data_IF_433828185401
#
_entry.id   IF_433828185401
#
_cell.length_a   1.000
_cell.length_b   1.000
_cell.length_c   1.000
_cell.angle_alpha   90.00
_cell.angle_beta   90.00
_cell.angle_gamma   90.00
#
_symmetry.space_group_name_H-M   'P 1'
#
loop_
_entity.id
_entity.type
_entity.pdbx_description
1 polymer ?
#
# COMPACT_ATOMS: atom_id res chain seq x y z
N UNK A 1 -60.62 4.14 -4.02
CA UNK A 1 -59.04 4.15 -3.91
C UNK A 1 -58.83 4.28 -2.65
N UNK A 2 -57.90 3.03 -2.02
CA UNK A 2 -57.19 3.19 -0.42
C UNK A 2 -56.16 2.40 -0.49
N UNK A 3 -55.22 3.64 0.03
CA UNK A 3 -53.92 3.39 -0.28
C UNK A 3 -53.52 2.98 1.20
N UNK A 4 -53.26 1.26 0.70
CA UNK A 4 -52.46 0.83 2.31
C UNK A 4 -51.32 1.49 2.64
N UNK A 5 -51.21 1.65 3.61
CA UNK A 5 -50.13 2.36 4.56
C UNK A 5 -49.18 1.10 4.76
N UNK A 6 -47.52 1.27 3.68
CA UNK A 6 -47.48 0.23 4.08
C UNK A 6 -46.54 0.16 5.50
N UNK A 7 -46.40 -1.03 5.93
CA UNK A 7 -46.06 -0.96 7.22
C UNK A 7 -44.50 -0.45 8.04
N UNK A 8 -44.00 0.44 8.56
CA UNK A 8 -42.75 -0.03 9.03
C UNK A 8 -42.33 -1.18 9.10
N UNK A 9 -42.75 -2.07 9.39
CA UNK A 9 -42.07 -3.56 9.34
C UNK A 9 -41.83 -3.96 8.07
N UNK A 10 -42.74 -3.45 6.89
CA UNK A 10 -42.67 -3.78 5.62
C UNK A 10 -40.83 -3.43 4.89
N UNK A 11 -40.73 -1.87 5.20
CA UNK A 11 -39.53 -1.49 4.79
C UNK A 11 -38.41 -2.04 6.07
N UNK A 12 -38.57 -2.27 7.02
CA UNK A 12 -37.66 -2.89 8.00
C UNK A 12 -37.42 -4.13 7.39
N UNK A 13 -37.83 -5.08 7.19
CA UNK A 13 -37.61 -6.34 6.54
C UNK A 13 -36.85 -6.60 4.68
N UNK A 14 -37.56 -4.97 4.24
CA UNK A 14 -36.81 -4.93 2.80
C UNK A 14 -35.03 -4.22 3.39
N UNK A 15 -35.16 -3.67 4.34
CA UNK A 15 -34.11 -3.41 4.57
C UNK A 15 -33.03 -4.48 5.28
N UNK A 16 -33.45 -5.41 5.79
CA UNK A 16 -33.05 -7.02 6.11
C UNK A 16 -32.38 -7.50 5.23
N UNK A 17 -33.63 -7.70 3.99
CA UNK A 17 -33.20 -8.50 2.84
C UNK A 17 -31.92 -7.89 2.07
N UNK A 18 -32.05 -6.66 2.03
CA UNK A 18 -31.32 -5.67 1.16
C UNK A 18 -29.61 -5.32 2.50
N UNK A 19 -30.03 -5.66 3.62
CA UNK A 19 -28.90 -6.00 4.39
C UNK A 19 -27.71 -6.59 3.59
N UNK A 20 -26.51 -5.47 3.18
CA UNK A 20 -25.95 -5.76 2.31
C UNK A 20 -25.05 -6.68 3.30
N UNK A 21 -25.18 -8.22 2.64
CA UNK A 21 -24.26 -8.85 3.53
C UNK A 21 -22.54 -8.05 2.79
N UNK A 22 -21.92 -8.38 3.71
CA UNK A 22 -20.74 -7.93 2.89
C UNK A 22 -20.39 -9.40 3.03
N UNK A 23 -20.27 -9.79 2.50
CA UNK A 23 -20.10 -11.03 1.85
C UNK A 23 -18.07 -11.66 2.10
N UNK A 24 -17.72 -12.83 2.78
CA UNK A 24 -16.62 -12.58 2.75
C UNK A 24 -15.68 -12.66 1.45
N UNK A 25 -16.11 -12.37 0.08
CA UNK A 25 -15.40 -11.79 -1.19
C UNK A 25 -15.64 -10.07 -1.38
N UNK A 26 -16.39 -9.86 -0.03
CA UNK A 26 -16.42 -8.16 0.02
C UNK A 26 -15.48 -7.40 0.84
N UNK A 27 -15.24 -8.40 1.99
CA UNK A 27 -14.37 -8.26 2.80
C UNK A 27 -12.65 -8.12 2.06
N UNK A 28 -12.33 -9.68 1.64
CA UNK A 28 -11.46 -9.92 0.61
C UNK A 28 -10.94 -9.13 -0.08
N UNK A 29 -12.06 -8.42 -1.17
CA UNK A 29 -12.03 -7.26 -2.06
C UNK A 29 -11.58 -6.03 -1.22
N UNK A 30 -11.59 -5.78 -0.73
CA UNK A 30 -11.36 -4.48 0.63
C UNK A 30 -10.21 -4.84 0.85
N UNK A 31 -9.91 -5.55 1.17
CA UNK A 31 -8.24 -6.16 1.93
C UNK A 31 -7.53 -6.09 0.57
N UNK A 32 -7.58 -6.63 -0.05
CA UNK A 32 -6.79 -7.03 -1.37
C UNK A 32 -6.97 -5.28 -2.12
N UNK A 33 -7.38 -4.23 -2.23
CA UNK A 33 -7.42 -3.24 -2.25
C UNK A 33 -6.71 -2.10 -1.58
N UNK A 34 -6.60 -2.76 0.05
CA UNK A 34 -5.91 -1.78 1.29
C UNK A 34 -4.86 -2.42 0.80
N UNK A 35 -4.14 -4.01 0.18
CA UNK A 35 -2.72 -3.82 0.39
C UNK A 35 -2.01 -3.97 -0.92
N UNK A 36 -2.85 -3.34 -1.88
CA UNK A 36 -2.47 -2.77 -2.90
C UNK A 36 -1.85 -1.37 -2.81
N UNK A 37 -3.19 -0.90 -1.90
CA UNK A 37 -2.54 1.18 -1.91
C UNK A 37 -1.23 1.08 -1.06
N UNK A 38 -0.96 -0.10 -0.20
CA UNK A 38 0.02 -0.11 0.79
C UNK A 38 1.51 -0.38 0.01
N UNK A 39 0.89 -1.38 -0.89
CA UNK A 39 2.31 -1.95 -2.01
C UNK A 39 2.63 -0.51 -3.15
N UNK A 40 1.81 0.46 -3.30
CA UNK A 40 1.97 1.24 -4.06
C UNK A 40 2.41 2.39 -3.28
N UNK A 41 2.48 2.75 -2.15
CA UNK A 41 3.11 3.18 -0.76
C UNK A 41 4.82 3.35 -0.71
N UNK A 42 5.04 1.90 -0.45
CA UNK A 42 5.78 1.91 -0.32
C UNK A 42 7.02 1.46 -1.44
N UNK A 43 6.46 1.33 -3.48
CA UNK A 43 7.00 1.61 -4.41
C UNK A 43 7.28 3.56 -4.16
N UNK A 44 6.59 3.97 -3.81
CA UNK A 44 6.68 5.57 -3.45
C UNK A 44 7.51 6.04 -2.77
N UNK A 45 7.54 5.88 -1.38
CA UNK A 45 8.80 5.85 -0.25
C UNK A 45 10.12 5.76 -1.06
N UNK A 46 10.23 4.45 -1.61
CA UNK A 46 11.37 3.43 -2.10
C UNK A 46 11.97 4.57 -3.31
N UNK A 47 11.17 5.02 -4.42
CA UNK A 47 11.60 6.26 -5.19
C UNK A 47 12.10 7.50 -4.15
N UNK A 48 10.96 7.75 -3.44
CA UNK A 48 12.23 8.91 -2.59
C UNK A 48 13.23 8.87 -1.69
N UNK A 49 13.40 7.65 -1.12
CA UNK A 49 14.71 7.04 -0.95
C UNK A 49 15.80 7.22 -1.92
N UNK A 50 15.61 6.66 -2.91
CA UNK A 50 16.84 6.61 -4.04
C UNK A 50 17.17 8.32 -4.58
N UNK A 51 15.91 8.94 -4.75
CA UNK A 51 16.37 10.72 -4.58
C UNK A 51 17.09 11.09 -4.00
N UNK A 52 16.90 10.16 -2.42
CA UNK A 52 17.77 11.32 -1.31
C UNK A 52 18.61 10.65 -1.68
N UNK A 53 19.11 9.39 -1.99
CA UNK A 53 20.45 8.84 -2.32
C UNK A 53 21.07 9.37 -3.08
N UNK A 54 20.52 9.82 -4.57
CA UNK A 54 21.27 10.19 -5.65
C UNK A 54 21.87 11.91 -5.21
N UNK A 55 20.69 12.60 -4.25
CA UNK A 55 21.40 13.89 -4.12
C UNK A 55 23.06 13.60 -2.94
N UNK A 56 22.69 12.66 -2.11
CA UNK A 56 24.14 12.39 -1.24
C UNK A 56 25.29 12.78 -2.12
N UNK A 57 24.96 11.45 -2.87
CA UNK A 57 26.24 10.69 -3.78
C UNK A 57 26.49 12.00 -5.02
N UNK A 58 25.52 13.32 -5.14
CA UNK A 58 26.08 13.63 -5.89
C UNK A 58 27.27 15.25 -4.63
N UNK A 59 26.91 15.19 -3.91
CA UNK A 59 27.26 16.09 -2.45
C UNK A 59 28.83 15.39 -2.49
N UNK A 60 28.95 13.91 -2.03
CA UNK A 60 29.91 13.17 -1.92
C UNK A 60 31.20 13.41 -3.07
N UNK A 61 30.59 13.53 -3.93
CA UNK A 61 31.08 13.50 -5.05
C UNK A 61 32.01 14.95 -5.99
N UNK A 62 31.17 16.08 -5.53
CA UNK A 62 32.13 17.65 -5.49
C UNK A 62 33.31 17.64 -4.59
N UNK A 63 34.06 17.04 -4.81
CA UNK A 63 35.40 17.12 -4.09
C UNK A 63 35.33 17.68 -2.66
N UNK A 64 33.97 17.37 -1.55
CA UNK A 64 34.34 17.47 -0.64
C UNK A 64 35.33 17.04 0.14
N UNK A 65 36.13 17.90 0.99
CA UNK A 65 37.54 17.57 2.00
C UNK A 65 36.91 16.57 2.96
N UNK A 66 37.54 15.66 3.31
CA UNK A 66 37.16 14.11 4.19
C UNK A 66 37.27 14.77 5.80
N UNK A 67 36.12 15.31 5.66
CA UNK A 67 35.99 16.03 6.84
C UNK A 67 34.66 15.23 7.44
N UNK A 68 34.33 15.08 9.17
CA UNK A 68 33.33 14.47 9.72
C UNK A 68 32.61 14.72 9.23
N UNK A 69 31.85 15.47 8.77
CA UNK A 69 30.23 15.51 7.70
C UNK A 69 30.46 15.32 6.31
N UNK A 70 31.43 15.08 5.80
CA UNK A 70 32.13 13.71 4.74
C UNK A 70 31.37 12.29 5.19
N UNK A 71 31.97 12.25 6.15
CA UNK A 71 31.92 10.85 6.89
C UNK A 71 30.47 10.15 7.69
N UNK A 72 30.02 11.54 8.58
CA UNK A 72 28.20 11.45 8.80
C UNK A 72 27.34 11.23 7.28
N UNK A 73 27.57 11.97 6.77
CA UNK A 73 27.29 11.75 5.27
C UNK A 73 27.17 10.45 4.35
N UNK A 74 28.21 10.05 4.16
CA UNK A 74 28.39 8.81 3.77
C UNK A 74 27.84 7.21 4.59
N UNK A 75 27.73 7.67 5.91
CA UNK A 75 27.02 6.91 6.91
C UNK A 75 25.35 6.74 6.34
N UNK A 76 24.99 8.36 6.40
CA UNK A 76 23.11 8.44 5.98
C UNK A 76 23.25 7.82 4.61
N UNK A 77 24.21 8.04 3.82
CA UNK A 77 24.08 7.60 2.58
C UNK A 77 24.09 5.87 2.63
N UNK A 78 24.66 5.38 3.01
CA UNK A 78 24.65 3.53 2.77
C UNK A 78 23.68 3.45 3.99
N UNK A 79 23.41 3.85 5.05
CA UNK A 79 22.23 3.51 5.70
C UNK A 79 20.46 3.44 4.77
N UNK A 80 20.46 4.84 4.22
CA UNK A 80 19.28 4.87 3.43
C UNK A 80 19.44 4.16 2.06
N UNK A 81 20.62 3.57 1.68
CA UNK A 81 20.77 2.80 0.53
C UNK A 81 20.25 1.12 0.84
N UNK A 82 20.56 1.02 2.01
CA UNK A 82 20.28 -0.58 2.73
C UNK A 82 18.77 -0.44 3.06
N UNK A 83 18.09 0.73 3.69
CA UNK A 83 16.88 0.63 3.70
C UNK A 83 16.29 0.24 2.76
N UNK A 84 16.47 1.13 1.35
CA UNK A 84 15.81 0.98 -0.02
C UNK A 84 15.53 -0.75 -0.26
N UNK A 85 16.84 -1.34 -0.28
CA UNK A 85 16.70 -2.85 -0.44
C UNK A 85 15.70 -3.27 0.51
N UNK A 86 15.74 -2.98 1.81
CA UNK A 86 14.63 -3.87 2.82
C UNK A 86 13.07 -3.18 2.34
N UNK A 87 12.83 -2.42 1.97
CA UNK A 87 11.72 -1.81 1.54
C UNK A 87 11.18 -2.37 0.22
N UNK A 88 11.91 -2.49 -0.36
CA UNK A 88 11.85 -3.10 -2.21
C UNK A 88 11.77 -4.82 -2.25
N UNK A 89 12.65 -4.88 -1.39
CA UNK A 89 12.30 -6.98 -1.11
C UNK A 89 11.44 -7.23 -0.40
N UNK A 90 10.74 -6.68 0.55
CA UNK A 90 9.67 -6.45 1.20
C UNK A 90 8.17 -6.13 0.14
N UNK A 91 8.34 -4.77 -0.57
CA UNK A 91 7.15 -4.70 -1.59
C UNK A 91 6.84 -6.06 -2.27
N UNK A 92 7.84 -6.36 -2.82
CA UNK A 92 7.61 -7.89 -4.12
C UNK A 92 7.59 -8.92 -3.23
N UNK A 93 7.59 -9.30 -2.13
CA UNK A 93 7.19 -10.27 -1.12
C UNK A 93 5.58 -9.76 -0.74
N UNK A 94 5.10 -9.16 -0.45
CA UNK A 94 4.25 -8.20 -0.44
C UNK A 94 3.35 -8.81 -1.75
N UNK A 95 4.02 -8.85 -3.22
CA UNK A 95 3.40 -8.56 -4.18
C UNK A 95 3.00 -9.91 -4.41
N UNK A 96 4.14 -10.72 -4.51
CA UNK A 96 4.19 -12.14 -4.94
C UNK A 96 3.03 -12.74 -3.96
N UNK A 97 3.03 -12.30 -2.55
CA UNK A 97 1.71 -12.87 -2.02
C UNK A 97 0.51 -12.27 -2.33
N UNK A 98 0.27 -11.53 -3.20
CA UNK A 98 -1.00 -10.81 -3.75
C UNK A 98 -1.36 -11.28 -4.81
N UNK A 99 -0.62 -11.93 -5.71
CA UNK A 99 -0.59 -12.21 -6.93
C UNK A 99 -1.54 -13.83 -6.73
N UNK A 100 -1.40 -14.85 -5.83
CA UNK A 100 -2.61 -15.86 -6.29
C UNK A 100 -3.52 -15.43 -6.13
N UNK A 101 -3.96 -14.45 -4.70
CA UNK A 101 -5.25 -13.78 -4.39
C UNK A 101 -6.25 -13.36 -5.71
N UNK A 102 -5.26 -12.70 -6.63
CA UNK A 102 -6.05 -11.87 -8.07
C UNK A 102 -6.72 -13.20 -8.97
N UNK A 103 -6.28 -14.51 -8.96
CA UNK A 103 -6.51 -15.14 -10.07
C UNK A 103 -8.18 -16.26 -9.55
N UNK A 104 -8.12 -16.02 -8.21
CA UNK A 104 -9.10 -17.04 -7.22
C UNK A 104 -10.54 -15.56 -7.58
N UNK A 105 -10.36 -14.46 -7.69
CA UNK A 105 -11.52 -13.62 -8.04
C UNK A 105 -12.18 -13.59 -9.43
N UNK A 106 -11.17 -14.20 -10.38
CA UNK A 106 -11.36 -14.19 -11.61
C UNK A 106 -12.67 -15.71 -12.49
N UNK A 107 -12.99 -16.50 -11.26
CA UNK A 107 -13.39 -17.50 -11.32
C UNK A 107 -15.35 -17.54 -10.77
N UNK A 108 -15.50 -16.72 -10.92
CA UNK A 108 -17.21 -16.64 -10.55
C UNK A 108 -17.96 -15.54 -12.05
#
# INVERSE_FOLDING_TARGET
MGCRKLSAEWFVQQANEEGFVMTDTGKERCAHTSHRNEVDQLHLTANHLKNLVYSMSVVLSERMEHTQEYEALLTLFDTVRNHIEDVQGSSEKISELLEPCALEISKD
#
